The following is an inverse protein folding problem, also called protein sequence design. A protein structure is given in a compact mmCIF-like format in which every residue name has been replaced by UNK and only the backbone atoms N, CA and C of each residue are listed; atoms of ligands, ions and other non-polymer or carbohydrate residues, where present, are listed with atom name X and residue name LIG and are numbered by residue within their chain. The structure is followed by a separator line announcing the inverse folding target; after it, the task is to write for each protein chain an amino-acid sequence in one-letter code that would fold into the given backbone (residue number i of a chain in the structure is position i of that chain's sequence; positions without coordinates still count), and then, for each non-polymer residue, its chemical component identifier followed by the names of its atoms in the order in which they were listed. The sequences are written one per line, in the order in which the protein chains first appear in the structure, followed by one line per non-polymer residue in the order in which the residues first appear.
data_IF_737972520914
#
_entry.id   IF_737972520914
#
_cell.length_a   1.000
_cell.length_b   1.000
_cell.length_c   1.000
_cell.angle_alpha   90.00
_cell.angle_beta   90.00
_cell.angle_gamma   90.00
#
_symmetry.space_group_name_H-M   'P 1'
#
loop_
_entity.id
_entity.type
_entity.pdbx_description
1 polymer ?
#
# COMPACT_ATOMS: atom_id res chain seq x y z
N UNK A 1 12.84 8.58 12.85
CA UNK A 1 13.44 8.99 11.95
C UNK A 1 13.55 9.95 10.89
N UNK A 2 14.07 11.01 10.57
CA UNK A 2 14.16 11.56 9.70
C UNK A 2 15.00 11.26 8.44
N UNK A 3 14.31 10.22 7.71
CA UNK A 3 15.22 10.05 6.01
C UNK A 3 15.47 11.05 5.36
N UNK A 4 16.28 11.90 5.33
CA UNK A 4 16.38 12.76 4.54
C UNK A 4 16.53 12.51 3.08
N UNK A 5 15.67 13.62 2.30
CA UNK A 5 15.54 12.99 0.88
C UNK A 5 17.22 12.81 0.36
N UNK A 6 18.18 13.38 1.01
CA UNK A 6 19.33 13.99 0.98
C UNK A 6 19.97 12.47 1.21
N UNK A 7 19.93 11.96 2.03
CA UNK A 7 20.28 10.18 2.21
C UNK A 7 20.90 9.81 0.86
N UNK A 8 21.85 9.51 0.93
CA UNK A 8 22.67 8.81 -0.20
C UNK A 8 22.04 7.22 -0.22
N UNK A 9 21.73 6.48 0.53
CA UNK A 9 20.63 5.53 0.93
C UNK A 9 19.05 5.95 0.43
N UNK A 10 18.20 6.44 0.80
CA UNK A 10 17.16 7.58 -0.50
C UNK A 10 17.77 7.25 -1.84
N UNK A 11 18.68 7.91 -1.80
CA UNK A 11 19.12 8.29 -3.37
C UNK A 11 19.33 6.85 -4.33
N UNK A 12 19.79 5.89 -3.72
CA UNK A 12 20.01 4.69 -3.94
C UNK A 12 18.93 3.78 -4.59
N UNK A 13 17.99 3.88 -3.30
CA UNK A 13 16.40 3.42 -3.60
C UNK A 13 15.96 3.67 -4.73
N UNK A 14 15.88 5.38 -4.61
CA UNK A 14 15.56 6.21 -5.91
C UNK A 14 15.86 5.69 -7.03
N UNK A 15 16.86 5.32 -7.20
CA UNK A 15 17.61 4.85 -9.00
C UNK A 15 17.21 3.65 -9.08
N UNK A 16 17.19 2.37 -8.24
CA UNK A 16 16.64 1.09 -8.30
C UNK A 16 15.03 1.42 -8.90
N UNK A 17 14.12 2.24 -8.12
CA UNK A 17 12.95 2.22 -8.67
C UNK A 17 12.64 3.13 -9.64
N UNK A 18 13.38 4.14 -10.40
CA UNK A 18 13.25 4.59 -11.49
C UNK A 18 13.31 3.26 -12.60
N UNK A 19 14.76 2.01 -12.26
CA UNK A 19 15.33 1.47 -13.19
C UNK A 19 14.18 -0.01 -13.37
N UNK A 20 13.22 0.36 -12.31
CA UNK A 20 12.24 -1.25 -12.32
C UNK A 20 11.38 -0.53 -13.56
N UNK A 21 10.60 0.81 -12.64
CA UNK A 21 9.74 1.46 -13.54
C UNK A 21 9.84 1.81 -14.84
N UNK A 22 11.37 2.20 -15.42
CA UNK A 22 11.62 2.13 -16.75
C UNK A 22 11.80 0.81 -18.12
N UNK A 23 12.28 -0.21 -16.82
CA UNK A 23 12.13 -2.06 -17.31
C UNK A 23 10.81 -1.89 -17.73
N UNK A 24 9.78 -1.63 -16.59
CA UNK A 24 8.62 -1.86 -16.78
C UNK A 24 7.71 -0.77 -18.15
N UNK A 25 7.84 0.67 -18.32
CA UNK A 25 7.36 1.00 -19.40
C UNK A 25 7.82 0.62 -20.45
N UNK A 26 9.08 0.24 -20.86
CA UNK A 26 9.27 -0.38 -21.77
C UNK A 26 8.68 -1.68 -22.45
N UNK A 27 7.98 -2.03 -22.11
CA UNK A 27 7.19 -3.64 -22.08
C UNK A 27 5.85 -3.10 -21.67
N UNK A 28 5.61 -2.40 -21.43
CA UNK A 28 4.13 -1.45 -21.44
C UNK A 28 3.56 -1.56 -22.79
N UNK A 29 3.81 -0.75 -23.86
CA UNK A 29 3.59 -0.47 -24.83
C UNK A 29 2.96 -2.85 -25.43
N UNK A 30 3.50 -3.61 -25.27
CA UNK A 30 3.16 -5.41 -25.58
C UNK A 30 1.95 -5.64 -24.35
N UNK A 31 2.02 -4.82 -23.76
CA UNK A 31 0.84 -5.30 -22.52
C UNK A 31 -0.27 -4.47 -22.83
N UNK A 32 -0.48 -3.72 -23.55
CA UNK A 32 -1.61 -2.76 -23.88
C UNK A 32 -2.11 -3.43 -24.94
N UNK A 33 -1.28 -4.11 -25.76
CA UNK A 33 -1.96 -4.37 -26.75
C UNK A 33 -2.52 -6.31 -26.67
N UNK A 34 -2.15 -6.89 -25.69
CA UNK A 34 -2.87 -8.31 -25.42
C UNK A 34 -4.09 -7.59 -24.46
N UNK A 35 -5.85 -7.86 -25.48
CA UNK A 35 -6.67 -7.77 -25.30
C UNK A 35 -7.11 -9.19 -24.11
N UNK A 36 -6.64 -9.59 -22.95
CA UNK A 36 -6.70 -10.39 -22.14
C UNK A 36 -7.13 -9.97 -20.66
N UNK A 37 -8.35 -9.77 -20.68
CA UNK A 37 -9.24 -9.28 -19.54
C UNK A 37 -8.84 -10.57 -18.52
N UNK A 38 -8.53 -10.08 -17.29
CA UNK A 38 -8.28 -10.52 -15.81
C UNK A 38 -6.83 -11.48 -15.77
N UNK A 39 -6.30 -11.40 -15.10
CA UNK A 39 -4.86 -12.08 -14.94
C UNK A 39 -3.52 -11.76 -15.69
N UNK A 40 -3.39 -11.91 -17.06
CA UNK A 40 -2.39 -11.47 -17.57
C UNK A 40 -1.28 -9.89 -17.19
N UNK A 41 -2.07 -8.93 -17.29
CA UNK A 41 -2.04 -7.82 -17.00
C UNK A 41 -1.43 -7.44 -15.59
N UNK A 42 -2.04 -8.37 -14.84
CA UNK A 42 -2.09 -8.29 -13.47
C UNK A 42 -0.48 -8.74 -12.85
N UNK A 43 -0.15 -10.30 -13.48
CA UNK A 43 1.28 -10.80 -13.33
C UNK A 43 2.09 -9.90 -13.37
N UNK A 44 1.90 -8.91 -14.78
CA UNK A 44 3.45 -8.11 -15.45
C UNK A 44 3.10 -7.01 -14.63
N UNK A 45 2.64 -6.35 -13.87
CA UNK A 45 2.95 -5.24 -12.49
C UNK A 45 3.10 -5.63 -11.45
N UNK A 46 2.85 -6.98 -10.86
CA UNK A 46 3.77 -7.56 -9.84
C UNK A 46 5.43 -7.61 -10.14
N UNK A 47 5.62 -7.82 -11.43
CA UNK A 47 7.02 -7.31 -11.81
C UNK A 47 7.75 -6.56 -11.63
N UNK A 48 6.68 -5.47 -11.18
CA UNK A 48 7.72 -3.68 -10.37
C UNK A 48 7.98 -4.11 -8.41
N UNK A 49 6.99 -5.05 -8.19
CA UNK A 49 7.40 -5.12 -6.59
C UNK A 49 8.36 -6.52 -6.38
N UNK A 50 8.30 -7.51 -7.84
CA UNK A 50 9.51 -8.21 -7.71
C UNK A 50 10.96 -7.50 -8.31
N UNK A 51 10.81 -6.63 -8.64
CA UNK A 51 12.30 -5.95 -8.99
C UNK A 51 12.26 -5.07 -7.58
N UNK A 52 11.28 -4.74 -7.05
CA UNK A 52 11.71 -4.03 -5.43
C UNK A 52 12.48 -5.34 -4.57
N UNK A 53 11.77 -6.51 -4.84
CA UNK A 53 13.05 -7.29 -3.76
C UNK A 53 13.97 -7.44 -4.06
N UNK A 54 14.49 -7.36 -5.14
CA UNK A 54 15.88 -7.56 -5.77
C UNK A 54 16.49 -6.23 -5.06
N UNK A 55 15.73 -4.98 -4.07
CA UNK A 55 16.87 -3.96 -3.96
C UNK A 55 17.96 -4.64 -2.64
N UNK A 56 17.70 -5.50 -2.39
CA UNK A 56 18.98 -6.22 -1.33
C UNK A 56 19.45 -4.86 -0.30
N UNK A 57 20.42 -5.61 0.78
CA UNK A 57 21.11 -4.64 1.15
C UNK A 57 21.66 -3.65 0.70
N UNK A 58 21.41 -2.24 1.59
CA UNK A 58 21.97 -0.90 1.02
C UNK A 58 22.99 -0.70 2.03
N UNK A 59 24.50 -0.76 1.69
CA UNK A 59 25.49 -0.89 2.21
C UNK A 59 26.38 0.52 2.20
N UNK A 60 26.90 1.20 3.03
CA UNK A 60 27.62 2.55 2.83
C UNK A 60 29.12 1.65 3.93
N UNK A 61 30.53 2.69 3.91
CA UNK A 61 31.02 2.06 4.90
C UNK A 61 30.63 2.57 6.82
N UNK A 62 30.02 2.65 7.06
CA UNK A 62 29.44 2.69 8.39
C UNK A 62 28.11 1.93 8.65
N UNK A 63 27.23 1.60 7.44
CA UNK A 63 25.83 1.74 7.33
C UNK A 63 25.57 0.35 6.99
N UNK A 64 24.80 -0.81 7.04
CA UNK A 64 24.23 -1.49 6.09
C UNK A 64 22.81 -1.64 6.80
N UNK A 65 21.92 -1.65 5.48
CA UNK A 65 20.52 -1.18 6.06
C UNK A 65 19.86 -2.72 5.14
N UNK A 66 19.71 -3.54 5.34
CA UNK A 66 18.66 -4.83 4.86
C UNK A 66 17.25 -4.42 4.28
N UNK A 67 17.08 -4.23 3.12
CA UNK A 67 15.56 -3.86 2.53
C UNK A 67 15.21 -5.41 2.15
N UNK A 68 13.62 -5.54 2.73
CA UNK A 68 12.85 -6.76 2.30
C UNK A 68 11.72 -5.93 1.99
N UNK A 69 11.25 -6.11 0.50
CA UNK A 69 10.21 -5.74 0.11
C UNK A 69 8.90 -7.01 -0.43
N UNK A 70 7.66 -7.81 0.60
CA UNK A 70 6.95 -8.63 0.43
C UNK A 70 5.98 -8.28 -0.35
N UNK A 71 5.38 -9.26 -1.29
CA UNK A 71 4.20 -9.03 -1.53
C UNK A 71 3.06 -9.80 -1.59
N UNK A 72 2.07 -10.08 -1.70
CA UNK A 72 1.07 -11.41 -2.14
C UNK A 72 0.35 -10.81 -2.74
N UNK A 73 -0.13 -11.94 -3.93
CA UNK A 73 -1.81 -11.60 -4.59
C UNK A 73 -2.81 -11.83 -4.07
N UNK A 74 -3.86 -11.45 -4.01
CA UNK A 74 -4.97 -12.07 -3.12
C UNK A 74 -5.87 -12.30 -4.09
N UNK A 75 -6.22 -14.09 -4.01
CA UNK A 75 -7.44 -14.16 -5.01
C UNK A 75 -8.69 -13.76 -5.28
N UNK A 76 -9.42 -13.31 -6.55
CA UNK A 76 -10.30 -12.30 -6.81
C UNK A 76 -11.42 -13.03 -6.36
N UNK A 77 -11.80 -14.28 -6.47
CA UNK A 77 -12.88 -15.00 -5.68
C UNK A 77 -13.32 -15.16 -4.15
N UNK A 78 -12.06 -14.85 -3.40
CA UNK A 78 -12.17 -15.28 -2.09
C UNK A 78 -12.19 -13.67 -1.26
N UNK A 79 -10.16 -13.73 -1.42
CA UNK A 79 -9.86 -12.87 -0.58
C UNK A 79 -10.01 -11.14 -0.99
N UNK A 80 -9.94 -10.33 -2.32
CA UNK A 80 -10.53 -9.42 -3.11
C UNK A 80 -11.62 -9.64 -2.79
N UNK A 81 -12.61 -10.08 -3.15
CA UNK A 81 -13.92 -9.93 -2.48
C UNK A 81 -13.93 -9.61 -1.30
N UNK A 82 -13.20 -10.05 -0.56
CA UNK A 82 -13.22 -9.79 1.68
C UNK A 82 -13.01 -8.48 2.07
N UNK A 83 -11.57 -8.78 1.49
CA UNK A 83 -10.54 -7.45 1.62
C UNK A 83 -10.33 -6.38 0.96
N UNK A 84 -11.01 -6.24 0.13
CA UNK A 84 -10.98 -5.42 -1.06
C UNK A 84 -9.90 -5.05 -2.06
N UNK A 85 -8.52 -5.66 -1.76
CA UNK A 85 -7.52 -5.27 -2.37
C UNK A 85 -7.04 -6.33 -2.96
N UNK A 86 -5.92 -6.21 -4.29
CA UNK A 86 -5.55 -7.24 -4.97
C UNK A 86 -4.47 -7.52 -4.13
N UNK A 87 -3.68 -6.76 -3.30
CA UNK A 87 -2.32 -7.22 -2.86
C UNK A 87 -2.10 -6.94 -1.67
N UNK A 88 -1.36 -7.42 -1.01
CA UNK A 88 -0.65 -6.84 -0.09
C UNK A 88 1.09 -6.41 -0.15
N UNK A 89 1.39 -5.71 0.40
CA UNK A 89 2.72 -5.37 0.15
C UNK A 89 3.29 -4.61 1.57
N UNK A 90 4.12 -5.52 2.11
CA UNK A 90 5.23 -5.21 3.02
C UNK A 90 6.27 -5.22 2.85
N UNK A 91 7.01 -4.05 4.12
CA UNK A 91 8.15 -3.68 4.16
C UNK A 91 9.03 -4.12 5.41
N UNK A 92 10.03 -4.71 5.46
CA UNK A 92 10.89 -4.76 6.66
C UNK A 92 12.21 -4.09 6.40
N UNK A 93 12.72 -3.28 7.02
CA UNK A 93 13.80 -2.86 7.46
C UNK A 93 14.54 -2.62 8.66
N UNK A 94 15.73 -3.84 8.61
CA UNK A 94 16.15 -3.71 9.35
C UNK A 94 18.16 -3.51 9.71
N UNK A 95 17.92 -2.04 10.61
CA UNK A 95 18.90 -1.25 11.29
C UNK A 95 19.79 -1.73 12.39
N UNK A 96 20.64 -1.43 12.43
CA UNK A 96 22.00 -2.09 13.38
C UNK A 96 20.85 -1.95 14.83
N UNK A 97 20.03 -0.72 15.36
CA UNK A 97 19.37 -0.56 16.57
C UNK A 97 18.34 -0.78 16.49
N UNK A 98 17.47 -1.15 15.28
CA UNK A 98 15.83 -0.69 15.24
C UNK A 98 15.35 -1.72 13.67
N UNK A 99 14.42 -2.51 14.04
CA UNK A 99 13.37 -2.97 13.19
C UNK A 99 12.09 -2.33 12.54
N UNK A 100 12.16 -1.81 11.30
CA UNK A 100 10.86 -1.44 11.14
C UNK A 100 9.96 -2.62 10.43
N UNK A 101 8.91 -2.58 10.78
CA UNK A 101 8.00 -3.74 9.89
C UNK A 101 6.49 -2.47 9.53
N UNK A 102 6.37 -3.02 8.25
CA UNK A 102 4.86 -2.16 8.10
C UNK A 102 4.44 -2.39 6.65
N UNK A 103 2.93 -2.72 6.00
CA UNK A 103 2.53 -2.83 5.00
C UNK A 103 1.52 -2.00 4.60
N UNK A 104 0.85 -1.79 3.83
CA UNK A 104 -0.40 -1.80 3.17
C UNK A 104 -0.91 -2.49 2.15
N UNK A 105 -2.70 -1.89 2.09
CA UNK A 105 -3.14 -2.83 0.81
C UNK A 105 -2.89 -2.20 -0.43
N UNK A 106 -3.34 -2.68 -1.51
CA UNK A 106 -3.54 -2.06 -2.79
C UNK A 106 -4.50 -2.61 -3.64
N UNK A 107 -5.35 -1.97 -3.57
CA UNK A 107 -6.14 -2.09 -5.38
C UNK A 107 -6.13 -1.72 -6.48
N UNK A 108 -5.48 -2.45 -7.32
CA UNK A 108 -5.23 -2.01 -8.79
C UNK A 108 -6.56 -1.75 -9.93
N UNK A 109 -6.68 -0.88 -10.53
CA UNK A 109 -7.21 -0.63 -11.84
C UNK A 109 -6.54 -0.17 -12.96
N UNK A 110 -7.08 -0.81 -14.38
CA UNK A 110 -6.47 -0.17 -15.59
C UNK A 110 -7.20 0.82 -16.26
N UNK A 111 -6.29 2.23 -15.89
CA UNK A 111 -7.32 2.94 -17.59
C UNK A 111 -7.01 1.94 -18.53
N UNK A 112 -8.22 2.11 -19.21
CA UNK A 112 -8.76 1.89 -20.21
C UNK A 112 -8.26 2.75 -21.37
N UNK A 113 -7.55 3.42 -21.01
CA UNK A 113 -7.63 4.90 -22.32
C UNK A 113 -6.87 4.67 -23.54
N UNK A 114 -6.65 3.53 -24.11
CA UNK A 114 -5.54 3.36 -25.17
C UNK A 114 -6.33 4.55 -26.55
N UNK A 115 -7.05 5.09 -26.90
CA UNK A 115 -8.01 5.40 -27.70
C UNK A 115 -8.99 7.03 -27.46
N UNK A 116 -9.22 7.67 -26.40
CA UNK A 116 -9.55 8.35 -26.23
C UNK A 116 -9.21 9.76 -26.25
N UNK A 117 -9.31 10.67 -26.57
CA UNK A 117 -9.00 12.19 -26.90
C UNK A 117 -8.88 13.32 -25.29
N UNK A 118 -9.77 12.65 -24.23
CA UNK A 118 -10.08 13.01 -23.05
C UNK A 118 -9.35 11.78 -22.13
N UNK A 119 -8.49 12.42 -21.24
CA UNK A 119 -7.98 11.60 -20.59
C UNK A 119 -8.33 10.87 -19.04
N UNK A 120 -9.78 10.64 -18.75
CA UNK A 120 -10.16 10.50 -18.09
C UNK A 120 -11.50 9.12 -18.10
N UNK A 121 -11.17 8.17 -18.96
CA UNK A 121 -12.58 7.22 -19.19
C UNK A 121 -12.07 5.96 -18.42
N UNK A 122 -11.18 6.11 -16.96
CA UNK A 122 -11.17 4.95 -16.59
C UNK A 122 -12.21 4.00 -16.64
N UNK A 123 -12.57 3.16 -17.27
CA UNK A 123 -13.72 2.00 -17.05
C UNK A 123 -13.81 1.39 -15.62
N UNK A 124 -13.96 2.15 -14.32
CA UNK A 124 -14.13 1.60 -13.42
C UNK A 124 -15.80 1.40 -13.21
N UNK A 125 -15.85 0.38 -12.88
CA UNK A 125 -17.26 0.23 -11.87
C UNK A 125 -17.27 1.33 -10.79
N UNK A 126 -17.45 2.45 -10.52
CA UNK A 126 -17.38 3.32 -9.56
C UNK A 126 -17.90 2.50 -7.80
N UNK A 127 -19.39 1.86 -8.05
CA UNK A 127 -19.55 1.21 -7.17
C UNK A 127 -18.71 0.37 -6.11
N UNK A 128 -18.28 -0.88 -7.16
CA UNK A 128 -17.59 -1.82 -6.93
C UNK A 128 -16.37 -1.17 -6.41
N UNK A 129 -15.58 -0.74 -7.21
CA UNK A 129 -14.53 0.66 -6.32
C UNK A 129 -14.76 1.04 -4.57
N UNK A 130 -16.09 2.00 -4.90
CA UNK A 130 -16.33 2.41 -3.48
C UNK A 130 -16.47 0.96 -2.35
N UNK A 131 -16.94 -0.03 -2.21
CA UNK A 131 -17.19 -1.42 -1.71
C UNK A 131 -15.86 -1.37 -1.33
N UNK A 132 -14.99 -2.09 -2.25
CA UNK A 132 -13.85 -2.50 -1.97
C UNK A 132 -12.80 -1.58 -1.68
N UNK A 133 -12.63 -0.50 -1.40
CA UNK A 133 -12.16 0.69 -0.76
C UNK A 133 -12.47 0.45 0.45
N UNK A 134 -13.70 0.47 0.99
CA UNK A 134 -14.41 0.74 2.30
C UNK A 134 -14.27 -0.75 2.94
N UNK A 135 -14.25 -1.85 2.65
CA UNK A 135 -13.56 -3.21 2.74
C UNK A 135 -11.88 -2.69 2.92
N UNK A 136 -11.20 -1.78 2.49
CA UNK A 136 -9.91 -2.18 2.69
C UNK A 136 -9.63 -1.10 4.08
N UNK A 137 -10.34 -0.65 3.75
CA UNK A 137 -10.50 0.73 5.14
C UNK A 137 -11.20 -0.08 6.10
N UNK A 138 -12.05 -0.94 6.24
CA UNK A 138 -12.39 -1.67 7.65
C UNK A 138 -10.57 -2.18 8.49
N UNK A 139 -9.59 -2.88 7.09
CA UNK A 139 -8.67 -3.82 7.98
C UNK A 139 -7.36 -2.68 8.44
N UNK A 140 -7.42 -1.82 7.13
CA UNK A 140 -6.05 -1.07 7.75
C UNK A 140 -6.57 0.38 6.78
N UNK A 141 -6.04 1.64 7.27
CA UNK A 141 -5.97 2.50 7.38
C UNK A 141 -4.85 2.96 5.93
N UNK A 142 -3.75 2.47 6.22
CA UNK A 142 -3.03 2.23 4.91
C UNK A 142 -3.14 1.29 3.79
N UNK A 143 -3.99 2.08 3.11
CA UNK A 143 -4.78 1.48 2.12
C UNK A 143 -4.70 2.52 0.70
N UNK A 144 -4.61 1.88 -0.83
CA UNK A 144 -4.20 2.74 -1.80
C UNK A 144 -5.04 2.17 -2.82
N UNK A 145 -5.25 2.58 -3.97
CA UNK A 145 -5.69 2.38 -5.25
C UNK A 145 -4.76 2.54 -6.16
N UNK A 146 -3.66 1.72 -6.98
CA UNK A 146 -2.99 1.64 -7.84
C UNK A 146 -3.57 1.87 -9.43
N UNK A 147 -3.59 3.22 -10.17
CA UNK A 147 -3.81 3.42 -11.32
C UNK A 147 -3.26 3.24 -12.64
N UNK A 148 -3.02 2.04 -13.11
CA UNK A 148 -1.76 1.62 -14.25
C UNK A 148 -2.51 2.38 -15.42
N UNK A 149 -1.49 3.33 -16.44
CA UNK A 149 -1.58 4.10 -17.64
C UNK A 149 -0.57 3.93 -18.10
N UNK A 150 -1.07 3.83 -19.81
CA UNK A 150 0.20 4.28 -21.01
C UNK A 150 1.41 5.59 -20.06
N UNK A 151 1.16 5.92 -19.39
CA UNK A 151 1.54 7.23 -18.67
C UNK A 151 3.02 6.41 -17.28
N UNK A 152 2.21 5.62 -16.71
CA UNK A 152 2.99 4.79 -15.89
C UNK A 152 1.70 4.79 -15.22
N UNK A 153 1.94 4.82 -13.51
CA UNK A 153 1.33 4.33 -12.16
C UNK A 153 0.92 5.45 -11.46
N UNK A 154 -0.41 5.65 -10.92
CA UNK A 154 -0.79 6.53 -9.97
C UNK A 154 -0.84 5.95 -9.13
N UNK A 155 -0.83 6.33 -7.52
CA UNK A 155 -1.41 6.29 -6.34
C UNK A 155 -2.05 6.83 -5.63
N UNK A 156 -3.41 6.55 -4.83
CA UNK A 156 -3.99 7.19 -4.51
C UNK A 156 -4.16 6.71 -3.12
N UNK A 157 -4.69 7.44 -2.02
CA UNK A 157 -5.28 6.90 -1.24
C UNK A 157 -6.47 6.72 -1.05
N UNK A 158 -6.89 5.86 -0.46
CA UNK A 158 -8.15 5.17 -0.41
C UNK A 158 -9.32 5.65 0.29
N UNK A 159 -8.90 6.76 1.89
CA UNK A 159 -9.86 7.50 2.26
C UNK A 159 -9.94 8.50 1.33
N UNK A 160 -9.34 8.94 0.14
CA UNK A 160 -9.65 10.14 -0.62
C UNK A 160 -11.32 9.01 -1.37
N UNK A 161 -10.98 8.75 -2.18
CA UNK A 161 -11.86 8.10 -3.12
C UNK A 161 -12.93 7.66 -2.00
N UNK A 162 -12.95 7.10 -0.48
CA UNK A 162 -14.13 6.79 -0.05
C UNK A 162 -15.06 8.04 0.25
N UNK A 163 -14.09 9.09 0.92
CA UNK A 163 -14.73 10.95 0.73
C UNK A 163 -15.44 11.41 -0.43
N UNK A 164 -15.21 10.90 -1.68
CA UNK A 164 -15.75 11.53 -3.18
C UNK A 164 -16.76 11.14 -3.27
N UNK A 165 -17.33 12.23 -3.63
CA UNK A 165 -19.20 11.79 -4.17
C UNK A 165 -19.02 11.19 -5.19
N UNK A 166 -18.23 12.25 -6.28
CA UNK A 166 -18.33 11.32 -7.44
C UNK A 166 -16.95 10.96 -8.20
N UNK A 167 -16.63 10.01 -7.75
CA UNK A 167 -14.41 9.69 -7.80
C UNK A 167 -14.19 9.52 -9.09
N UNK A 168 -14.90 9.16 -10.21
CA UNK A 168 -14.47 9.78 -11.30
C UNK A 168 -14.59 11.25 -12.12
N UNK A 169 -14.46 12.07 -11.63
CA UNK A 169 -14.88 13.60 -11.66
C UNK A 169 -13.81 14.38 -11.01
N UNK A 170 -14.42 13.88 -9.01
CA UNK A 170 -13.50 14.49 -8.17
C UNK A 170 -12.21 14.37 -8.04
N UNK A 171 -11.63 12.81 -8.39
CA UNK A 171 -10.55 12.28 -8.28
C UNK A 171 -9.97 11.97 -9.51
N UNK A 172 -10.55 10.54 -10.28
CA UNK A 172 -10.11 9.83 -11.28
C UNK A 172 -9.52 11.56 -12.63
N UNK A 173 -10.37 12.37 -12.80
CA UNK A 173 -9.93 13.01 -13.85
C UNK A 173 -8.65 14.03 -13.43
N UNK A 174 -8.90 14.31 -12.28
CA UNK A 174 -7.50 15.49 -11.45
C UNK A 174 -6.23 14.39 -11.65
N UNK A 175 -5.90 12.80 -11.51
CA UNK A 175 -4.86 12.21 -11.42
C UNK A 175 -3.82 12.23 -11.91
N UNK A 176 -3.15 13.27 -11.32
CA UNK A 176 -1.37 13.67 -11.59
C UNK A 176 -0.32 13.72 -10.46
N UNK A 177 -0.85 13.65 -9.36
CA UNK A 177 0.11 14.48 -8.25
C UNK A 177 0.62 13.48 -7.67
N UNK A 178 0.49 11.71 -7.21
CA UNK A 178 1.47 10.83 -6.65
C UNK A 178 1.61 9.75 -7.50
N UNK A 179 2.42 9.96 -8.45
CA UNK A 179 3.14 8.99 -9.06
C UNK A 179 3.88 7.42 -8.01
N UNK A 180 4.07 6.25 -8.58
CA UNK A 180 4.20 5.78 -7.93
C UNK A 180 5.51 5.26 -7.19
N UNK A 181 6.55 6.02 -8.42
CA UNK A 181 8.11 6.50 -8.04
C UNK A 181 8.04 7.50 -6.48
N UNK A 182 7.23 8.33 -6.68
CA UNK A 182 7.33 9.72 -5.51
C UNK A 182 6.82 8.61 -4.24
N UNK A 183 5.38 8.16 -4.58
CA UNK A 183 4.89 6.74 -3.14
C UNK A 183 5.73 6.14 -2.47
N UNK A 184 7.01 5.45 -3.29
CA UNK A 184 7.74 4.70 -3.02
C UNK A 184 8.83 5.39 -2.12
N UNK A 185 9.34 6.53 -2.57
CA UNK A 185 10.65 6.54 -2.87
C UNK A 185 10.57 8.04 -1.44
N UNK A 186 9.36 8.49 -1.23
CA UNK A 186 9.21 9.79 -0.67
C UNK A 186 8.06 9.82 0.65
N UNK A 187 6.93 8.23 0.43
CA UNK A 187 6.04 8.26 1.36
C UNK A 187 5.88 7.12 1.94
N UNK A 188 6.35 5.81 1.15
CA UNK A 188 6.74 4.31 1.93
C UNK A 188 7.10 3.96 2.79
N UNK A 189 8.65 4.23 1.70
CA UNK A 189 9.72 4.19 2.28
C UNK A 189 10.30 4.80 3.78
N UNK A 190 10.60 6.41 3.35
CA UNK A 190 10.96 7.39 4.37
C UNK A 190 10.35 7.59 5.46
N UNK A 191 8.91 7.66 5.31
CA UNK A 191 7.75 7.86 6.28
C UNK A 191 7.59 6.66 7.36
N UNK A 192 6.84 7.25 8.13
CA UNK A 192 5.80 5.94 8.91
C UNK A 192 4.15 5.52 8.45
N UNK A 193 4.45 5.69 6.51
CA UNK A 193 3.24 5.49 6.29
C UNK A 193 3.09 4.16 5.67
N UNK A 194 2.15 3.46 6.74
CA UNK A 194 2.33 1.78 6.06
C UNK A 194 1.97 1.53 7.98
N UNK A 195 1.18 0.11 7.82
CA UNK A 195 0.42 -0.32 9.23
C UNK A 195 1.09 -1.53 9.76
N UNK A 196 1.68 -1.43 10.93
CA UNK A 196 2.19 -2.90 11.58
C UNK A 196 1.31 -3.92 11.78
N UNK A 197 0.35 -3.77 11.37
CA UNK A 197 -0.37 -5.25 11.56
C UNK A 197 -0.50 -6.04 9.92
N UNK A 198 0.03 -5.05 8.92
CA UNK A 198 0.57 -5.62 7.66
C UNK A 198 1.93 -6.14 7.71
N UNK A 199 2.60 -7.38 8.43
CA UNK A 199 3.75 -7.80 8.31
C UNK A 199 3.69 -8.53 7.23
N UNK A 200 5.04 -9.03 6.91
CA UNK A 200 5.58 -10.41 6.26
C UNK A 200 4.98 -11.54 6.53
N UNK A 201 4.62 -11.70 7.60
CA UNK A 201 3.88 -13.24 8.11
C UNK A 201 2.75 -13.09 7.84
N UNK A 202 1.86 -11.70 7.29
CA UNK A 202 0.64 -11.54 6.80
C UNK A 202 0.77 -11.72 5.59
N UNK A 203 1.49 -11.36 4.58
CA UNK A 203 1.65 -11.71 3.24
C UNK A 203 2.51 -13.15 2.81
N UNK A 204 2.49 -13.57 4.07
CA UNK A 204 2.53 -15.27 3.64
C UNK A 204 1.52 -16.29 4.13
N UNK A 205 0.35 -15.78 4.37
CA UNK A 205 -0.39 -16.51 4.89
C UNK A 205 -1.03 -17.17 3.64
N UNK A 206 -1.36 -18.58 4.24
CA UNK A 206 -1.56 -19.58 2.66
C UNK A 206 -3.36 -19.46 2.32
N UNK A 207 -4.21 -18.73 3.13
CA UNK A 207 -5.62 -18.38 3.12
C UNK A 207 -5.95 -17.41 3.78
N UNK A 208 -7.39 -17.08 3.26
CA UNK A 208 -8.21 -16.24 4.20
C UNK A 208 -8.63 -16.38 5.42
N UNK A 209 -8.79 -17.77 6.32
CA UNK A 209 -8.79 -17.83 7.19
C UNK A 209 -7.23 -17.45 8.11
N UNK A 210 -6.18 -17.66 8.05
CA UNK A 210 -4.98 -17.62 7.92
C UNK A 210 -4.47 -16.04 8.22
N UNK A 211 -4.81 -15.47 6.88
CA UNK A 211 -4.82 -14.19 6.40
C UNK A 211 -5.52 -12.96 7.60
N UNK A 212 -7.03 -13.41 7.67
CA UNK A 212 -8.03 -12.83 8.28
C UNK A 212 -7.86 -12.99 10.42
N UNK A 213 -7.11 -14.54 10.66
CA UNK A 213 -6.57 -14.20 11.87
C UNK A 213 -5.25 -13.65 12.20
N UNK A 214 -4.14 -13.53 11.10
CA UNK A 214 -2.59 -13.25 11.26
C UNK A 214 -3.08 -11.43 11.50
N UNK A 215 -4.30 -10.50 10.53
CA UNK A 215 -4.18 -9.29 10.92
C UNK A 215 -4.98 -9.39 12.08
N UNK A 216 -5.98 -10.32 12.96
CA UNK A 216 -6.54 -9.82 14.01
C UNK A 216 -5.77 -10.34 15.08
N UNK A 217 -5.30 -11.36 15.45
CA UNK A 217 -4.76 -11.61 16.34
C UNK A 217 -3.73 -10.56 17.31
N UNK A 218 -3.18 -9.55 16.76
CA UNK A 218 -2.94 -8.31 17.08
C UNK A 218 -3.26 -7.43 17.65
N UNK A 219 -4.60 -7.79 17.25
CA UNK A 219 -5.83 -6.91 18.29
C UNK A 219 -5.68 -7.30 20.03
N UNK A 220 -5.36 -8.43 20.04
CA UNK A 220 -5.20 -9.05 21.71
C UNK A 220 -3.65 -9.00 22.11
N UNK A 221 -2.85 -8.41 21.39
CA UNK A 221 -1.46 -8.58 21.98
C UNK A 221 -1.07 -7.58 22.73
N UNK A 222 -1.34 -6.41 21.67
CA UNK A 222 -1.26 -5.19 22.73
C UNK A 222 -1.96 -4.94 23.88
N UNK A 223 -2.98 -5.40 23.91
CA UNK A 223 -4.10 -5.30 25.26
C UNK A 223 -3.60 -6.16 26.11
N UNK A 224 -3.09 -7.30 25.55
CA UNK A 224 -2.50 -8.02 26.62
C UNK A 224 -1.09 -7.70 27.11
N UNK A 225 -0.44 -6.37 26.95
CA UNK A 225 0.91 -5.72 27.26
C UNK A 225 0.46 -4.84 27.94
N UNK A 226 -0.12 -4.94 29.40
CA UNK A 226 -0.14 -4.14 30.31
C UNK A 226 0.19 -3.26 30.23
N UNK A 227 -0.10 -1.59 29.84
CA UNK A 227 0.00 0.14 30.11
C UNK A 227 -1.34 0.05 30.86
N UNK A 228 -1.10 0.19 31.99
CA UNK A 228 -1.81 0.74 33.40
C UNK A 228 -2.97 1.57 32.81
N UNK A 229 -4.09 0.98 33.28
CA UNK A 229 -5.66 1.62 33.40
C UNK A 229 -5.07 2.81 34.27
N UNK A 230 -5.59 4.43 33.41
CA UNK A 230 -5.09 5.25 34.11
C UNK A 230 -6.26 5.18 35.65
N UNK A 231 -5.85 5.21 36.63
CA UNK A 231 -6.75 5.23 38.26
C UNK A 231 -7.74 6.56 37.91
N UNK A 232 -9.16 6.18 37.27
CA UNK A 232 -10.19 7.35 37.72
C UNK A 232 -9.94 8.50 38.29
N UNK A 233 -9.75 9.44 38.33
CA UNK A 233 -10.19 10.63 39.42
C UNK A 233 -11.29 10.40 40.12
N UNK A 234 -10.94 10.53 41.37
CA UNK A 234 -11.88 10.60 42.47
C UNK A 234 -13.32 11.40 42.06
N UNK A 235 -14.26 11.20 42.16
CA UNK A 235 -15.93 11.95 42.38
C UNK A 235 -15.35 12.51 43.88
N UNK A 236 -15.50 14.19 43.31
CA UNK A 236 -15.73 14.59 44.64
C UNK A 236 -17.40 14.31 45.48
N UNK A 237 -17.31 13.59 46.79
CA UNK A 237 -18.47 13.47 47.65
C UNK A 237 -19.34 15.27 47.87
N UNK A 238 -20.53 15.21 47.21
CA UNK A 238 -21.09 16.41 48.18
C UNK A 238 -21.02 16.23 48.90
N UNK A 239 -21.17 17.41 50.15
CA UNK A 239 -21.28 17.90 51.43
C UNK A 239 -22.52 17.96 51.27
N UNK A 240 -23.46 17.91 52.34
CA UNK A 240 -24.53 17.47 53.24
C UNK A 240 -25.19 19.28 53.53
N UNK A 241 -25.80 19.63 52.62
CA UNK A 241 -26.09 21.07 52.89
C UNK A 241 -27.02 20.99 55.14
N UNK A 242 -27.06 21.97 55.18
CA UNK A 242 -27.41 22.54 56.85
C UNK A 242 -28.67 23.08 56.40
#
# INVERSE_FOLDING_TARGET
MNLNPDNPLIIKIEKHIEQAIRRYKKNFKSFSTKEEHGSGAVAEWFGLFNDLYLLGPIEDENTRIDFEFNHRLLSPRTEESTIGADLIVTLTINLPDLKVEKGLLIQHKLDSNNYSKNKSDVKVDTKLLKKQVKDMLSFSPCSYVMISSIHGFDMIPAIELNGAEKIKKDVLENYSNTTFSYFITRLFVPCFTGDQKITSEVAEANNLSELLIKIGTRRNIQDSLGLNKPKSPNTPKKKPNK
#
